data_IF_768038235638
#
_entry.id   IF_768038235638
#
_cell.length_a   1.000
_cell.length_b   1.000
_cell.length_c   1.000
_cell.angle_alpha   90.00
_cell.angle_beta   90.00
_cell.angle_gamma   90.00
#
_symmetry.space_group_name_H-M   'P 1'
#
loop_
_entity.id
_entity.type
_entity.pdbx_description
1 polymer ?
#
# COMPACT_ATOMS: atom_id res chain seq x y z
N UNK A 1 -30.19 44.93 12.61
CA UNK A 1 -28.67 44.90 13.54
C UNK A 1 -27.16 45.12 12.08
N UNK A 2 -26.05 45.67 12.80
CA UNK A 2 -24.92 45.43 11.61
C UNK A 2 -24.26 44.04 12.33
N UNK A 3 -23.34 43.53 12.05
CA UNK A 3 -22.70 42.64 11.84
C UNK A 3 -21.85 42.62 13.08
N UNK A 4 -20.77 44.23 12.95
CA UNK A 4 -20.17 44.48 14.36
C UNK A 4 -21.02 44.29 15.60
N UNK A 5 -22.29 45.01 15.86
CA UNK A 5 -23.10 45.47 16.99
C UNK A 5 -23.31 43.73 17.36
N UNK A 6 -24.09 42.89 16.86
CA UNK A 6 -24.02 41.37 17.13
C UNK A 6 -22.44 40.71 17.26
N UNK A 7 -21.83 40.91 17.38
CA UNK A 7 -20.25 39.95 17.69
C UNK A 7 -19.75 40.99 18.87
N UNK A 8 -20.24 41.78 19.16
CA UNK A 8 -20.07 42.72 20.29
C UNK A 8 -20.64 42.58 21.11
N UNK A 9 -21.73 42.15 21.28
CA UNK A 9 -22.85 41.49 22.41
C UNK A 9 -23.28 40.34 23.00
N UNK A 10 -21.93 39.35 21.69
CA UNK A 10 -21.70 38.19 21.84
C UNK A 10 -20.85 37.69 22.33
N UNK A 11 -19.72 38.32 22.11
CA UNK A 11 -18.65 38.50 23.11
C UNK A 11 -18.68 38.65 24.49
N UNK A 12 -19.93 39.43 24.85
CA UNK A 12 -19.56 39.80 26.66
C UNK A 12 -20.98 38.78 26.89
N UNK A 13 -20.89 37.44 26.71
CA UNK A 13 -21.93 36.32 27.02
C UNK A 13 -20.57 35.50 27.22
N UNK A 14 -20.13 35.10 28.89
CA UNK A 14 -19.21 34.17 29.10
C UNK A 14 -19.16 32.58 28.67
N UNK A 15 -20.20 32.12 27.30
CA UNK A 15 -20.02 31.09 26.58
C UNK A 15 -19.46 30.65 26.14
N UNK A 16 -18.40 29.61 25.81
CA UNK A 16 -17.10 29.20 25.17
C UNK A 16 -17.27 28.62 24.05
N UNK A 17 -18.48 29.23 23.54
CA UNK A 17 -18.64 28.79 21.77
C UNK A 17 -18.44 29.58 21.08
N UNK A 18 -17.58 29.45 20.12
CA UNK A 18 -17.05 30.44 18.78
C UNK A 18 -18.22 30.29 17.79
N UNK A 19 -18.92 30.89 17.76
CA UNK A 19 -19.89 31.88 17.02
C UNK A 19 -19.38 32.56 16.13
N UNK A 20 -19.55 31.96 14.59
CA UNK A 20 -19.12 32.60 13.39
C UNK A 20 -20.42 33.51 12.21
N UNK A 21 -20.65 34.83 12.57
CA UNK A 21 -21.56 35.34 12.35
C UNK A 21 -21.09 35.79 10.93
N UNK A 22 -22.20 35.49 9.67
CA UNK A 22 -22.00 35.86 8.60
C UNK A 22 -22.80 36.61 7.66
N UNK A 23 -22.98 37.58 7.03
CA UNK A 23 -24.14 38.55 6.31
C UNK A 23 -24.24 37.60 5.07
N UNK A 24 -25.58 37.69 4.81
CA UNK A 24 -26.69 36.60 3.38
C UNK A 24 -25.37 36.45 2.58
N UNK A 25 -24.39 37.60 2.54
CA UNK A 25 -23.58 37.43 0.67
C UNK A 25 -22.36 36.62 1.21
N UNK A 26 -21.29 36.93 2.54
CA UNK A 26 -20.60 36.10 2.82
C UNK A 26 -20.99 34.60 3.02
N UNK A 27 -21.88 34.44 3.25
CA UNK A 27 -22.67 33.13 3.37
C UNK A 27 -22.93 32.11 2.67
N UNK A 28 -23.58 33.05 1.12
CA UNK A 28 -24.08 32.52 -0.21
C UNK A 28 -22.45 31.89 -0.72
N UNK A 29 -21.24 33.15 -0.68
CA UNK A 29 -20.01 33.12 -1.31
C UNK A 29 -19.15 31.61 -0.40
N UNK A 30 -19.53 31.49 0.81
CA UNK A 30 -18.88 30.78 1.90
C UNK A 30 -19.10 29.19 0.92
N UNK A 31 -20.85 29.16 0.88
CA UNK A 31 -21.41 27.99 0.46
C UNK A 31 -21.41 27.63 -1.06
N UNK A 32 -20.45 28.59 -2.16
CA UNK A 32 -20.60 28.28 -3.55
C UNK A 32 -18.94 27.78 -3.11
N UNK A 33 -17.89 28.34 -2.54
CA UNK A 33 -16.77 28.13 -2.42
C UNK A 33 -16.49 26.35 -1.51
N UNK A 34 -17.73 26.07 -0.83
CA UNK A 34 -17.73 25.04 -0.01
C UNK A 34 -17.90 24.31 -1.25
N UNK A 35 -18.96 23.97 -2.07
CA UNK A 35 -19.67 23.36 -3.12
C UNK A 35 -18.38 23.01 -4.04
N UNK A 36 -18.02 24.66 -4.43
CA UNK A 36 -16.62 23.81 -5.48
C UNK A 36 -15.79 23.18 -5.08
N UNK A 37 -15.19 23.05 -3.80
CA UNK A 37 -13.91 22.39 -2.95
C UNK A 37 -14.57 21.09 -2.73
N UNK A 38 -16.03 21.12 -2.67
CA UNK A 38 -16.26 19.35 -2.65
C UNK A 38 -16.30 19.09 -4.04
N UNK A 39 -16.87 19.31 -4.74
CA UNK A 39 -18.18 19.08 -5.99
C UNK A 39 -16.60 18.96 -6.89
N UNK A 40 -15.93 19.77 -7.19
CA UNK A 40 -14.81 20.05 -8.36
C UNK A 40 -13.84 19.74 -7.96
N UNK A 41 -13.14 19.31 -6.41
CA UNK A 41 -11.45 19.02 -6.25
C UNK A 41 -12.14 17.55 -5.81
N UNK A 42 -12.45 17.53 -4.44
CA UNK A 42 -12.78 16.10 -3.82
C UNK A 42 -12.66 14.68 -4.35
N UNK A 43 -14.92 15.11 -5.02
CA UNK A 43 -15.09 14.53 -5.69
C UNK A 43 -14.52 13.73 -6.57
N UNK A 44 -13.83 14.55 -7.72
CA UNK A 44 -13.48 13.66 -8.63
C UNK A 44 -11.88 12.99 -8.41
N UNK A 45 -11.67 12.91 -7.27
CA UNK A 45 -10.38 12.23 -6.96
C UNK A 45 -10.65 11.01 -6.10
N UNK A 46 -11.95 11.19 -5.47
CA UNK A 46 -12.26 9.78 -4.69
C UNK A 46 -13.08 9.02 -5.59
N UNK A 47 -13.56 9.81 -6.48
CA UNK A 47 -14.20 8.68 -8.00
C UNK A 47 -13.03 7.71 -8.46
N UNK A 48 -11.75 8.63 -8.68
CA UNK A 48 -10.58 8.20 -9.59
C UNK A 48 -9.86 7.10 -8.56
N UNK A 49 -9.92 7.39 -7.28
CA UNK A 49 -9.32 6.38 -6.24
C UNK A 49 -10.20 5.04 -6.22
N UNK A 50 -11.60 5.38 -6.26
CA UNK A 50 -12.28 4.08 -6.28
C UNK A 50 -11.77 3.21 -7.51
N UNK A 51 -11.95 3.91 -8.63
CA UNK A 51 -11.61 3.08 -10.22
C UNK A 51 -10.32 2.70 -10.10
N UNK A 52 -9.18 3.56 -9.39
CA UNK A 52 -8.14 2.92 -9.26
C UNK A 52 -7.65 1.41 -8.40
N UNK A 53 -8.36 1.76 -7.13
CA UNK A 53 -8.84 0.25 -6.20
C UNK A 53 -9.43 -0.42 -6.95
N UNK A 54 -10.19 -0.68 -7.21
CA UNK A 54 -11.07 -1.52 -8.40
C UNK A 54 -9.89 -2.53 -9.62
N UNK A 55 -9.46 -1.43 -10.37
CA UNK A 55 -8.28 -1.99 -11.11
C UNK A 55 -6.94 -2.29 -10.55
N UNK A 56 -6.71 -2.23 -9.35
CA UNK A 56 -5.77 -2.89 -8.55
C UNK A 56 -6.35 -4.07 -8.15
N UNK A 57 -7.19 -4.03 -7.12
CA UNK A 57 -7.69 -5.31 -6.70
C UNK A 57 -8.26 -6.13 -8.39
N UNK A 58 -8.79 -6.40 -9.19
CA UNK A 58 -8.70 -6.74 -10.45
C UNK A 58 -7.66 -7.41 -11.03
N UNK A 59 -6.51 -6.79 -11.34
CA UNK A 59 -4.97 -6.66 -11.32
C UNK A 59 -4.50 -7.97 -10.01
N UNK A 60 -5.00 -7.66 -9.02
CA UNK A 60 -4.53 -8.65 -7.95
C UNK A 60 -5.26 -10.45 -7.58
N UNK A 61 -6.42 -10.24 -8.77
CA UNK A 61 -7.40 -11.35 -8.79
C UNK A 61 -7.25 -12.17 -10.18
N UNK A 62 -6.77 -11.66 -11.00
CA UNK A 62 -6.83 -11.85 -12.35
C UNK A 62 -5.29 -11.74 -12.91
N UNK A 63 -4.40 -11.16 -12.43
CA UNK A 63 -2.79 -10.67 -12.88
C UNK A 63 -2.60 -10.05 -14.49
N UNK A 64 -4.31 -9.92 -14.92
CA UNK A 64 -4.04 -9.20 -16.54
C UNK A 64 -4.94 -7.51 -15.82
N UNK A 65 -4.15 -6.42 -16.63
CA UNK A 65 -4.01 -5.44 -16.30
C UNK A 65 -5.48 -5.11 -17.74
N UNK A 66 -6.58 -4.15 -17.01
CA UNK A 66 -7.54 -3.74 -18.79
C UNK A 66 -6.27 -3.00 -19.50
N UNK A 67 -7.08 -2.79 -20.50
CA UNK A 67 -6.50 -2.02 -21.51
C UNK A 67 -6.65 -0.35 -21.13
N UNK A 68 -5.40 0.22 -21.39
CA UNK A 68 -6.10 2.02 -21.38
C UNK A 68 -7.09 2.43 -21.82
N UNK A 69 -7.98 2.22 -22.67
CA UNK A 69 -8.93 2.34 -22.95
C UNK A 69 -10.66 1.58 -22.68
N UNK A 70 -10.40 0.71 -22.49
CA UNK A 70 -11.10 -0.68 -21.51
C UNK A 70 -11.49 0.18 -20.50
N UNK A 71 -13.07 0.68 -20.01
CA UNK A 71 -13.85 0.23 -18.94
C UNK A 71 -13.85 -0.62 -17.99
N UNK A 72 -13.61 -0.14 -16.82
CA UNK A 72 -13.41 -1.34 -15.85
C UNK A 72 -14.26 -2.40 -15.58
N UNK A 73 -15.87 -2.33 -15.91
CA UNK A 73 -16.83 -2.79 -15.95
C UNK A 73 -16.93 -4.27 -17.30
N UNK A 74 -16.37 -3.17 -18.29
CA UNK A 74 -16.56 -4.07 -19.48
C UNK A 74 -15.49 -5.46 -19.37
N UNK A 75 -14.10 -4.54 -18.74
CA UNK A 75 -13.15 -5.81 -18.15
C UNK A 75 -13.85 -6.97 -17.08
N UNK A 76 -14.28 -6.75 -15.85
CA UNK A 76 -14.90 -7.13 -15.04
C UNK A 76 -16.08 -8.50 -15.88
N UNK A 77 -17.01 -7.71 -16.77
CA UNK A 77 -17.74 -8.47 -17.19
C UNK A 77 -17.24 -9.89 -18.79
N UNK A 78 -16.26 -9.54 -19.14
CA UNK A 78 -15.51 -10.43 -20.02
C UNK A 78 -14.46 -11.61 -19.01
N UNK A 79 -14.10 -11.17 -17.58
CA UNK A 79 -13.21 -12.53 -17.27
C UNK A 79 -14.01 -13.34 -16.38
N UNK A 80 -15.30 -12.43 -15.87
CA UNK A 80 -16.38 -13.36 -15.01
C UNK A 80 -17.09 -13.86 -15.89
N UNK A 81 -17.28 -13.91 -17.56
CA UNK A 81 -17.86 -14.15 -18.40
C UNK A 81 -16.96 -15.57 -18.45
N UNK A 82 -15.43 -15.26 -18.91
CA UNK A 82 -14.12 -16.49 -19.15
C UNK A 82 -14.79 -17.64 -17.75
N UNK A 83 -14.49 -17.12 -16.86
CA UNK A 83 -14.47 -17.97 -15.61
C UNK A 83 -16.03 -19.03 -15.94
N UNK A 84 -17.03 -18.36 -15.88
CA UNK A 84 -18.40 -19.39 -16.00
C UNK A 84 -18.13 -20.11 -17.28
N UNK A 85 -17.65 -19.78 -18.07
CA UNK A 85 -17.52 -20.43 -19.21
C UNK A 85 -16.87 -21.83 -19.26
N UNK A 86 -15.87 -21.49 -17.91
CA UNK A 86 -14.63 -22.45 -18.32
C UNK A 86 -15.37 -23.37 -17.05
N UNK A 87 -15.98 -23.07 -15.82
CA UNK A 87 -16.90 -23.95 -14.79
C UNK A 87 -17.85 -25.03 -15.69
N UNK A 88 -18.62 -23.75 -16.60
CA UNK A 88 -19.68 -24.46 -17.17
C UNK A 88 -19.02 -26.01 -17.85
N UNK A 89 -18.21 -25.30 -18.97
CA UNK A 89 -17.50 -27.03 -19.66
C UNK A 89 -16.66 -27.92 -18.59
N UNK A 90 -15.83 -27.57 -17.69
CA UNK A 90 -15.78 -28.94 -16.84
C UNK A 90 -17.00 -29.26 -16.07
N UNK A 91 -18.27 -29.00 -15.88
CA UNK A 91 -19.01 -29.67 -15.10
C UNK A 91 -19.55 -30.62 -16.73
N UNK A 92 -19.92 -30.15 -17.74
CA UNK A 92 -20.19 -31.13 -18.82
C UNK A 92 -19.32 -31.91 -19.21
N UNK A 93 -18.04 -31.73 -19.27
CA UNK A 93 -17.18 -32.54 -19.33
C UNK A 93 -16.85 -33.73 -18.11
N UNK A 94 -16.90 -33.18 -16.84
CA UNK A 94 -17.19 -34.41 -15.66
C UNK A 94 -18.55 -35.03 -16.07
N UNK A 95 -19.59 -34.82 -16.57
CA UNK A 95 -20.97 -35.74 -16.98
C UNK A 95 -21.13 -36.02 -18.05
N UNK A 96 -19.97 -36.20 -18.91
CA UNK A 96 -19.78 -36.71 -20.24
C UNK A 96 -19.03 -38.44 -19.60
N UNK A 97 -17.95 -37.66 -18.85
CA UNK A 97 -17.33 -38.56 -18.39
C UNK A 97 -17.67 -39.63 -17.14
N UNK A 98 -18.58 -39.61 -16.68
CA UNK A 98 -19.81 -40.03 -16.14
C UNK A 98 -20.85 -40.94 -16.76
N UNK A 99 -21.06 -40.05 -17.86
CA UNK A 99 -21.89 -41.28 -18.82
C UNK A 99 -21.62 -42.44 -19.71
N UNK A 100 -20.28 -41.90 -19.67
CA UNK A 100 -19.00 -43.05 -20.63
C UNK A 100 -18.48 -43.91 -19.67
N UNK A 101 -18.67 -43.77 -18.43
CA UNK A 101 -18.55 -44.97 -17.05
C UNK A 101 -19.35 -45.51 -16.97
N UNK A 102 -20.68 -45.00 -17.16
CA UNK A 102 -21.67 -46.10 -16.60
C UNK A 102 -22.37 -47.25 -17.57
N UNK A 103 -22.12 -46.73 -19.22
CA UNK A 103 -22.08 -47.91 -20.11
C UNK A 103 -20.89 -48.56 -20.44
N UNK A 104 -21.14 -50.08 -19.84
CA UNK A 104 -19.63 -51.15 -20.41
C UNK A 104 -19.03 -50.94 -21.27
N UNK A 105 -17.47 -50.07 -20.93
CA UNK A 105 -17.11 -49.52 -22.35
C UNK A 105 -16.38 -50.77 -23.25
N UNK A 106 -17.00 -50.53 -24.66
CA UNK A 106 -16.29 -51.18 -25.44
C UNK A 106 -15.06 -50.67 -25.88
N UNK A 107 -13.86 -51.38 -26.60
CA UNK A 107 -12.42 -50.28 -26.37
C UNK A 107 -12.43 -49.24 -26.95
N UNK A 108 -13.14 -48.92 -28.02
CA UNK A 108 -13.59 -47.08 -28.43
C UNK A 108 -13.81 -46.80 -27.78
N UNK A 109 -14.88 -46.34 -26.41
CA UNK A 109 -15.12 -46.06 -25.18
C UNK A 109 -14.57 -45.99 -24.33
N UNK A 110 -13.21 -47.26 -24.27
CA UNK A 110 -12.15 -46.86 -23.38
C UNK A 110 -11.31 -45.83 -23.78
N UNK A 111 -10.88 -45.79 -24.56
CA UNK A 111 -9.94 -45.15 -25.47
C UNK A 111 -10.43 -43.47 -26.09
N UNK A 112 -11.76 -43.14 -25.87
CA UNK A 112 -12.68 -41.90 -25.64
C UNK A 112 -12.39 -41.77 -24.04
N UNK A 113 -12.95 -42.13 -22.96
CA UNK A 113 -12.70 -42.01 -21.67
C UNK A 113 -11.31 -41.83 -21.11
N UNK A 114 -10.35 -42.29 -21.91
CA UNK A 114 -8.94 -41.88 -21.78
C UNK A 114 -8.28 -40.34 -22.49
N UNK A 115 -8.58 -40.24 -23.10
CA UNK A 115 -8.56 -39.05 -24.28
C UNK A 115 -9.26 -37.75 -23.29
N UNK A 116 -10.54 -37.87 -22.69
CA UNK A 116 -10.87 -36.90 -22.26
C UNK A 116 -10.73 -36.62 -20.90
N UNK A 117 -10.28 -38.13 -20.18
CA UNK A 117 -9.08 -37.69 -19.17
C UNK A 117 -7.71 -36.95 -19.22
N UNK A 118 -6.94 -37.42 -20.11
CA UNK A 118 -6.04 -36.66 -20.45
C UNK A 118 -6.67 -34.99 -20.84
N UNK A 119 -7.25 -34.47 -21.51
CA UNK A 119 -7.47 -33.41 -21.83
C UNK A 119 -7.93 -32.82 -20.38
N UNK A 120 -8.59 -33.51 -19.48
CA UNK A 120 -9.24 -32.75 -18.19
C UNK A 120 -7.84 -32.25 -17.48
N UNK A 121 -7.08 -33.46 -17.90
CA UNK A 121 -5.39 -33.21 -16.67
C UNK A 121 -4.82 -32.07 -16.90
N UNK A 122 -4.96 -32.09 -18.75
CA UNK A 122 -4.08 -30.93 -19.25
C UNK A 122 -4.89 -29.67 -19.22
N UNK A 123 -6.44 -29.59 -19.33
CA UNK A 123 -6.47 -28.24 -19.17
C UNK A 123 -6.79 -27.59 -17.39
N UNK A 124 -7.01 -28.94 -16.27
CA UNK A 124 -6.19 -28.40 -15.01
C UNK A 124 -5.35 -27.91 -14.52
N UNK A 125 -4.17 -28.58 -15.20
CA UNK A 125 -2.21 -28.33 -15.08
C UNK A 125 -2.12 -27.40 -15.91
N UNK A 126 -2.93 -26.31 -17.28
CA UNK A 126 -2.74 -24.90 -18.23
C UNK A 126 -3.08 -24.15 -16.80
N UNK A 127 -4.31 -24.42 -16.10
CA UNK A 127 -5.16 -23.53 -15.34
C UNK A 127 -4.38 -23.03 -14.37
N UNK A 128 -4.11 -24.49 -13.38
CA UNK A 128 -2.95 -24.05 -12.51
C UNK A 128 -2.03 -23.57 -12.51
N UNK A 129 -0.80 -23.74 -13.78
CA UNK A 129 0.15 -22.60 -14.10
C UNK A 129 -0.47 -21.69 -14.00
N UNK A 130 -1.05 -21.08 -14.62
CA UNK A 130 -1.97 -19.94 -15.33
C UNK A 130 -2.17 -19.18 -13.77
N UNK A 131 -2.94 -19.94 -12.98
CA UNK A 131 -2.64 -19.25 -12.03
C UNK A 131 -1.92 -19.09 -11.08
N UNK A 132 -0.75 -19.49 -11.32
CA UNK A 132 0.67 -19.55 -10.69
C UNK A 132 1.34 -18.46 -11.18
N UNK A 133 1.40 -18.50 -12.24
CA UNK A 133 2.05 -17.10 -13.15
C UNK A 133 1.04 -16.09 -12.82
N UNK A 134 -0.09 -15.71 -13.10
CA UNK A 134 -1.09 -14.77 -12.27
C UNK A 134 -0.50 -14.47 -11.12
N UNK A 135 -0.57 -15.46 -10.27
CA UNK A 135 0.07 -14.72 -8.44
C UNK A 135 1.34 -14.62 -8.26
N UNK A 136 2.43 -14.65 -8.86
CA UNK A 136 3.58 -14.46 -9.25
C UNK A 136 3.76 -12.84 -9.81
N UNK A 137 2.85 -12.82 -10.67
CA UNK A 137 2.98 -11.00 -11.33
C UNK A 137 2.33 -10.55 -10.88
N UNK A 138 1.21 -10.18 -9.87
CA UNK A 138 0.85 -9.65 -8.76
C UNK A 138 1.98 -9.33 -6.86
N UNK A 139 3.04 -10.42 -7.48
CA UNK A 139 3.99 -10.40 -6.35
C UNK A 139 5.20 -9.84 -6.67
N UNK A 140 5.45 -10.09 -7.79
CA UNK A 140 6.50 -9.25 -8.62
C UNK A 140 5.83 -7.85 -8.41
N UNK A 141 4.79 -6.93 -8.54
CA UNK A 141 4.71 -5.90 -8.79
C UNK A 141 4.49 -5.22 -7.55
N UNK A 142 3.72 -5.69 -6.84
CA UNK A 142 3.94 -5.04 -5.24
C UNK A 142 5.03 -5.08 -5.12
N UNK A 143 5.98 -6.11 -5.42
CA UNK A 143 7.47 -5.81 -4.67
C UNK A 143 8.48 -4.90 -5.60
N UNK A 144 7.67 -4.57 -6.49
CA UNK A 144 8.30 -3.25 -7.52
C UNK A 144 7.96 -2.26 -7.29
N UNK A 145 7.02 -2.16 -6.74
CA UNK A 145 6.26 -1.00 -5.95
C UNK A 145 7.18 -0.55 -4.50
N UNK A 146 7.26 -1.60 -3.89
CA UNK A 146 7.91 -0.97 -2.64
C UNK A 146 9.53 -0.94 -2.59
N UNK A 147 10.00 -1.34 -3.31
CA UNK A 147 11.69 -1.35 -4.12
C UNK A 147 11.69 0.28 -5.06
N UNK A 148 10.35 0.84 -5.35
CA UNK A 148 10.32 2.06 -6.24
C UNK A 148 10.31 2.96 -4.89
N UNK A 149 9.36 3.10 -4.08
CA UNK A 149 9.32 3.51 -2.69
C UNK A 149 10.42 3.96 -2.08
N UNK A 150 11.14 2.63 -1.92
CA UNK A 150 12.20 2.72 -1.02
C UNK A 150 13.76 3.41 -2.01
N UNK A 151 13.35 2.98 -3.34
CA UNK A 151 14.68 4.00 -3.88
C UNK A 151 14.42 5.47 -3.86
N UNK A 152 12.80 6.00 -3.92
CA UNK A 152 12.74 7.22 -4.23
C UNK A 152 13.20 7.93 -2.71
N UNK A 153 13.32 7.19 -1.70
CA UNK A 153 14.00 8.10 -0.30
C UNK A 153 15.61 7.88 -0.12
N UNK A 154 16.56 7.43 -1.41
CA UNK A 154 17.39 7.62 -1.71
C UNK A 154 18.00 8.42 -1.77
N UNK A 155 19.94 8.90 -1.64
CA UNK A 155 20.12 9.89 -2.12
C UNK A 155 21.35 9.50 -2.79
N UNK A 156 21.81 9.80 -4.16
CA UNK A 156 22.59 9.49 -5.10
C UNK A 156 23.87 10.58 -5.09
N UNK A 157 25.10 9.45 -5.19
CA UNK A 157 26.47 10.35 -4.91
C UNK A 157 26.10 11.43 -6.54
N UNK A 158 26.57 12.65 -6.09
CA UNK A 158 26.94 13.84 -7.36
C UNK A 158 27.56 13.52 -8.26
N UNK A 159 27.42 13.36 -9.34
CA UNK A 159 28.48 13.56 -10.74
C UNK A 159 27.74 11.98 -11.81
N UNK A 160 27.33 11.10 -11.01
CA UNK A 160 26.55 10.14 -12.04
C UNK A 160 24.98 10.87 -12.16
N UNK A 161 25.40 10.13 -14.09
CA UNK A 161 23.83 10.62 -14.84
C UNK A 161 22.95 10.00 -13.97
N UNK A 162 21.74 10.69 -14.53
CA UNK A 162 20.03 9.73 -13.96
C UNK A 162 20.03 8.71 -14.58
N UNK A 163 20.58 8.43 -16.08
CA UNK A 163 19.95 7.53 -17.11
C UNK A 163 20.76 6.36 -16.39
N UNK A 164 22.35 6.64 -15.89
CA UNK A 164 23.02 5.15 -15.24
C UNK A 164 22.61 5.01 -14.49
N UNK A 165 21.99 5.73 -13.21
CA UNK A 165 21.70 5.19 -11.55
C UNK A 165 20.10 4.88 -12.32
N UNK A 166 19.34 5.26 -12.76
CA UNK A 166 17.81 4.30 -12.72
C UNK A 166 18.39 2.64 -13.71
N UNK A 167 19.05 3.10 -14.98
CA UNK A 167 19.43 1.62 -15.67
C UNK A 167 19.86 0.30 -14.35
N UNK A 168 20.86 1.02 -13.52
CA UNK A 168 21.75 0.50 -12.26
C UNK A 168 20.57 0.10 -11.63
N UNK A 169 19.83 0.69 -10.97
CA UNK A 169 18.68 0.60 -9.58
C UNK A 169 17.62 -0.32 -10.61
N UNK A 170 16.98 -0.39 -11.54
CA UNK A 170 16.65 -1.41 -12.44
C UNK A 170 16.75 -2.69 -12.37
N UNK A 171 17.99 -2.99 -12.84
CA UNK A 171 18.73 -4.15 -12.62
C UNK A 171 18.64 -4.75 -11.47
N UNK A 172 19.58 -4.13 -10.12
CA UNK A 172 19.35 -4.22 -8.63
C UNK A 172 17.60 -4.97 -8.24
N UNK A 173 16.64 -3.86 -8.67
CA UNK A 173 15.79 -3.97 -8.44
C UNK A 173 14.96 -5.02 -9.21
N UNK A 174 14.87 -5.66 -10.60
CA UNK A 174 14.51 -6.86 -11.00
C UNK A 174 15.13 -8.51 -10.76
N UNK A 175 16.97 -8.14 -9.94
CA UNK A 175 16.95 -9.10 -9.34
C UNK A 175 16.44 -9.40 -8.13
N UNK A 176 16.08 -8.32 -7.72
CA UNK A 176 15.58 -8.59 -5.85
C UNK A 176 13.92 -9.47 -6.06
N UNK A 177 13.06 -8.84 -7.34
CA UNK A 177 11.85 -9.09 -7.55
C UNK A 177 11.87 -10.92 -8.12
N UNK A 178 13.07 -11.39 -8.75
CA UNK A 178 13.18 -13.15 -9.03
C UNK A 178 13.30 -13.54 -8.03
N UNK A 179 14.06 -13.02 -6.56
CA UNK A 179 13.88 -13.35 -5.18
C UNK A 179 12.97 -13.43 -4.53
N UNK A 180 12.05 -13.04 -4.38
CA UNK A 180 11.12 -12.52 -3.55
C UNK A 180 10.14 -13.36 -3.29
N UNK A 181 9.07 -12.95 -2.46
CA UNK A 181 7.82 -13.66 -2.07
C UNK A 181 6.95 -12.97 -1.12
N UNK A 182 5.72 -13.28 -1.02
CA UNK A 182 5.09 -12.05 0.04
C UNK A 182 4.92 -13.61 1.27
N UNK A 183 4.98 -13.04 2.05
CA UNK A 183 4.67 -13.00 3.96
C UNK A 183 3.63 -12.62 4.54
N UNK A 184 2.52 -13.10 5.08
CA UNK A 184 1.67 -12.15 5.83
C UNK A 184 1.60 -10.38 5.50
N UNK A 185 1.42 -10.31 3.67
CA UNK A 185 1.40 -9.31 3.66
C UNK A 185 2.38 -8.40 3.41
N UNK A 186 3.80 -9.08 3.94
CA UNK A 186 5.09 -8.18 3.46
C UNK A 186 5.70 -8.69 2.35
N UNK A 187 6.77 -8.05 1.35
CA UNK A 187 7.33 -8.77 0.76
C UNK A 187 8.66 -8.92 1.28
N UNK A 188 9.01 -10.09 1.45
CA UNK A 188 10.12 -11.28 2.03
C UNK A 188 11.66 -11.59 0.95
N UNK A 189 12.53 -10.67 1.04
CA UNK A 189 13.55 -11.55 -0.35
C UNK A 189 14.46 -12.53 0.59
N UNK A 190 14.50 -13.63 -0.83
CA UNK A 190 15.43 -14.80 -0.33
C UNK A 190 16.77 -14.69 -0.88
N UNK A 191 17.36 -15.87 -0.19
CA UNK A 191 18.58 -16.15 -0.93
C UNK A 191 18.79 -17.38 -1.78
N UNK A 192 19.90 -18.17 -1.99
CA UNK A 192 19.89 -18.69 -3.15
C UNK A 192 19.37 -20.30 -2.85
N UNK A 193 19.37 -20.01 -1.31
CA UNK A 193 18.68 -21.40 -0.73
C UNK A 193 17.52 -21.47 -0.07
N UNK A 194 16.86 -20.18 -0.98
CA UNK A 194 14.82 -20.06 -0.70
C UNK A 194 14.76 -19.61 0.67
N UNK A 195 15.84 -19.28 1.61
CA UNK A 195 15.38 -18.62 2.87
C UNK A 195 15.10 -17.16 3.19
N UNK A 196 14.78 -16.71 4.07
CA UNK A 196 14.06 -15.00 3.86
C UNK A 196 15.73 -14.56 4.64
N UNK A 197 16.37 -13.64 3.32
CA UNK A 197 17.46 -12.47 3.82
C UNK A 197 17.26 -12.26 5.15
N UNK A 198 17.97 -12.31 5.95
CA UNK A 198 18.25 -11.80 7.30
C UNK A 198 18.98 -10.66 7.89
N UNK A 199 18.93 -9.54 8.12
CA UNK A 199 19.25 -8.40 8.19
C UNK A 199 20.20 -9.07 9.73
N UNK A 200 21.54 -8.84 9.32
CA UNK A 200 22.51 -9.57 10.72
C UNK A 200 22.48 -8.55 12.41
N UNK A 201 21.85 -7.68 12.07
CA UNK A 201 22.07 -6.54 12.88
C UNK A 201 20.83 -6.57 13.63
N UNK A 202 19.60 -6.56 13.37
CA UNK A 202 17.83 -6.90 13.87
C UNK A 202 17.92 -8.17 14.10
N UNK A 203 18.30 -9.27 12.99
CA UNK A 203 17.54 -10.38 13.13
C UNK A 203 16.24 -10.89 12.19
N UNK A 204 15.82 -9.61 11.62
CA UNK A 204 14.41 -9.41 10.87
C UNK A 204 14.83 -9.44 9.29
N UNK A 205 13.87 -10.16 8.86
CA UNK A 205 14.18 -10.07 7.22
C UNK A 205 14.60 -8.81 6.71
N UNK A 206 15.54 -8.70 5.71
CA UNK A 206 16.16 -7.61 5.32
C UNK A 206 14.31 -6.64 4.26
N UNK A 207 14.30 -5.53 4.63
CA UNK A 207 13.48 -4.77 4.11
C UNK A 207 13.94 -4.24 2.34
N UNK A 208 13.07 -3.64 2.05
CA UNK A 208 13.40 -3.44 0.32
C UNK A 208 14.31 -2.14 0.20
N UNK A 209 14.27 -1.19 1.36
CA UNK A 209 15.43 -0.36 1.48
C UNK A 209 16.85 -0.63 1.82
N UNK A 210 17.01 -1.42 3.01
CA UNK A 210 17.92 -1.97 3.41
C UNK A 210 19.10 -2.57 2.43
N UNK A 211 18.14 -4.21 1.60
CA UNK A 211 18.46 -4.22 0.44
C UNK A 211 19.24 -3.48 -0.77
N UNK A 212 18.50 -2.45 -0.77
CA UNK A 212 18.67 -1.51 -1.95
C UNK A 212 20.33 -0.33 -1.44
N UNK A 213 20.07 -0.05 -0.18
CA UNK A 213 21.27 0.73 0.40
C UNK A 213 22.66 -0.42 0.38
N UNK A 214 22.53 -1.76 0.09
CA UNK A 214 23.44 -2.61 0.56
C UNK A 214 24.12 -3.04 -0.82
N UNK A 215 23.07 -3.35 -1.57
CA UNK A 215 23.48 -3.26 -3.11
C UNK A 215 23.67 -2.36 -3.82
N UNK A 216 23.54 -0.98 -3.52
CA UNK A 216 23.89 -0.13 -4.41
C UNK A 216 24.87 1.28 -3.72
N UNK A 217 25.70 0.63 -2.58
CA UNK A 217 26.59 1.25 -1.57
C UNK A 217 27.40 2.19 -2.83
N UNK A 218 27.63 1.67 -3.67
CA UNK A 218 28.70 2.35 -4.70
C UNK A 218 28.19 3.83 -5.08
N UNK A 219 26.93 3.72 -5.97
CA UNK A 219 26.05 4.55 -6.01
C UNK A 219 25.66 5.96 -5.39
N UNK A 220 25.11 5.13 -4.18
CA UNK A 220 24.60 5.97 -2.86
C UNK A 220 25.45 7.23 -2.00
N UNK A 221 25.05 8.08 -1.63
CA UNK A 221 25.89 8.74 -1.01
C UNK A 221 25.20 8.69 0.47
N UNK A 222 26.21 7.62 0.90
CA UNK A 222 26.04 7.72 2.33
C UNK A 222 26.17 8.80 3.46
N UNK A 223 26.53 9.79 2.91
CA UNK A 223 27.15 10.96 3.75
C UNK A 223 28.48 10.47 4.17
N UNK A 224 29.26 11.86 4.92
CA UNK A 224 30.27 11.44 5.45
C UNK A 224 29.99 10.78 6.45
N UNK A 225 30.04 9.50 7.05
CA UNK A 225 29.73 8.99 8.32
C UNK A 225 31.47 8.83 8.66
N UNK A 226 31.48 10.02 9.35
CA UNK A 226 33.44 10.42 10.29
C UNK A 226 32.82 9.66 11.08
N UNK A 227 34.15 8.27 11.17
CA UNK A 227 34.68 7.69 12.27
C UNK A 227 35.87 8.61 12.96
N UNK A 228 35.55 9.37 13.98
CA UNK A 228 36.09 10.16 14.89
C UNK A 228 36.51 9.67 16.04
N UNK A 229 37.69 8.80 16.17
CA UNK A 229 37.93 7.94 18.02
C UNK A 229 37.49 8.74 19.07
N UNK A 230 36.78 8.60 19.89
CA UNK A 230 36.64 9.18 21.09
C UNK A 230 35.87 8.40 21.96
N UNK A 231 36.70 7.71 23.26
CA UNK A 231 36.52 6.98 24.21
C UNK A 231 35.34 7.57 25.36
N UNK A 232 34.22 6.36 25.15
CA UNK A 232 33.17 6.64 26.06
C UNK A 232 32.56 7.71 27.22
N UNK A 233 30.89 8.36 26.86
CA UNK A 233 30.30 7.79 27.89
C UNK A 233 28.83 7.70 27.77
N UNK A 234 28.09 6.89 27.83
CA UNK A 234 26.55 7.49 27.87
C UNK A 234 25.60 7.01 26.47
N UNK A 235 24.91 6.07 26.68
CA UNK A 235 23.52 5.23 26.01
C UNK A 235 23.32 6.77 24.62
N UNK A 236 23.97 6.15 23.71
CA UNK A 236 23.31 7.20 22.26
C UNK A 236 22.94 6.12 21.35
N UNK A 237 21.24 6.03 21.38
CA UNK A 237 20.34 5.16 20.88
C UNK A 237 20.63 6.11 18.96
N UNK A 238 20.80 5.47 18.32
CA UNK A 238 21.33 6.04 16.77
C UNK A 238 19.78 6.55 16.58
N UNK A 239 19.54 7.79 16.75
CA UNK A 239 18.11 8.79 16.31
C UNK A 239 18.70 8.60 14.92
N UNK A 240 17.74 7.48 14.04
CA UNK A 240 17.11 8.16 12.79
C UNK A 240 16.36 9.34 12.95
N UNK A 241 16.47 10.27 12.48
CA UNK A 241 15.69 11.53 12.37
C UNK A 241 14.03 10.81 12.50
N UNK A 242 13.34 11.26 13.82
CA UNK A 242 11.91 11.29 13.91
C UNK A 242 11.45 11.31 12.43
N UNK A 243 10.10 10.61 12.33
CA UNK A 243 9.64 11.08 11.09
C UNK A 243 8.36 12.12 11.10
N UNK A 244 9.07 13.17 11.81
CA UNK A 244 8.80 14.92 11.97
C UNK A 244 9.64 15.74 11.26
N UNK A 245 9.00 16.15 10.18
CA UNK A 245 9.52 17.54 9.24
C UNK A 245 8.74 18.97 9.61
N UNK A 246 9.26 19.69 9.14
CA UNK A 246 8.70 20.92 9.55
C UNK A 246 8.34 21.29 8.26
N UNK A 247 7.83 21.93 7.43
CA UNK A 247 7.26 22.62 6.49
C UNK A 247 7.80 24.16 6.59
N UNK A 248 7.53 24.74 5.25
CA UNK A 248 8.16 26.12 5.23
C UNK A 248 7.33 27.14 6.14
N UNK A 249 6.56 26.95 6.60
CA UNK A 249 6.03 27.91 7.36
C UNK A 249 6.11 27.10 8.89
N UNK A 250 7.11 26.15 9.15
CA UNK A 250 7.50 25.93 10.39
C UNK A 250 6.44 24.63 11.25
N UNK A 251 5.47 24.37 10.32
CA UNK A 251 4.40 23.88 11.35
C UNK A 251 5.20 22.35 11.28
N UNK A 252 4.78 21.44 12.03
CA UNK A 252 5.25 19.77 12.29
C UNK A 252 4.40 18.83 11.09
N UNK A 253 5.14 18.56 10.26
CA UNK A 253 4.69 17.07 9.47
C UNK A 253 5.25 16.17 9.32
N UNK A 254 4.01 15.11 9.64
CA UNK A 254 3.91 13.89 10.32
C UNK A 254 4.10 12.68 9.03
N UNK A 255 5.04 11.75 8.86
CA UNK A 255 4.95 11.15 7.28
C UNK A 255 5.40 9.60 7.61
N UNK A 256 4.04 9.15 8.73
CA UNK A 256 3.78 8.13 9.17
C UNK A 256 2.06 7.94 8.66
N UNK A 257 1.48 6.96 9.05
CA UNK A 257 0.01 6.46 8.59
C UNK A 257 -0.51 5.73 10.41
N UNK A 258 -1.32 5.92 10.80
CA UNK A 258 -2.41 5.72 12.52
C UNK A 258 -2.75 4.16 11.76
N UNK A 259 -1.78 3.16 12.48
CA UNK A 259 -2.61 1.93 12.67
C UNK A 259 -3.93 1.53 13.04
N UNK A 260 -4.88 0.88 12.32
CA UNK A 260 -6.00 0.71 12.60
C UNK A 260 -6.37 0.27 13.83
N UNK A 261 -4.89 -0.09 15.06
CA UNK A 261 -5.38 -0.41 16.13
C UNK A 261 -5.62 0.49 17.43
N UNK A 262 -5.50 1.72 16.79
CA UNK A 262 -4.84 3.23 17.70
C UNK A 262 -6.30 3.66 17.83
N UNK A 263 -7.22 3.12 18.75
CA UNK A 263 -8.10 3.54 19.11
C UNK A 263 -8.63 4.31 20.31
N UNK A 264 -7.50 5.03 21.22
CA UNK A 264 -7.57 5.65 22.15
C UNK A 264 -5.79 6.51 22.64
N UNK A 265 -6.95 7.51 23.12
CA UNK A 265 -5.39 8.62 23.25
C UNK A 265 -4.20 7.79 24.09
N UNK A 266 -4.61 7.20 24.82
CA UNK A 266 -3.12 5.97 25.89
C UNK A 266 -2.54 5.00 24.71
N UNK A 267 -3.88 4.52 23.63
CA UNK A 267 -3.21 4.10 22.98
C UNK A 267 -1.45 4.52 21.88
N UNK A 268 -2.75 6.22 21.18
CA UNK A 268 -1.83 6.80 20.80
C UNK A 268 -0.03 7.52 21.34
N UNK A 269 -0.67 7.78 22.45
CA UNK A 269 0.39 8.02 23.57
C UNK A 269 1.40 7.10 23.31
N UNK A 270 1.24 6.19 23.47
CA UNK A 270 2.06 4.27 23.87
C UNK A 270 2.83 4.51 22.21
N UNK A 271 2.35 4.64 21.38
CA UNK A 271 2.30 4.02 20.38
C UNK A 271 4.09 5.41 19.54
N UNK A 272 3.35 7.06 19.85
CA UNK A 272 4.07 7.72 19.38
C UNK A 272 5.26 8.00 20.12
N UNK A 273 5.38 6.70 21.87
CA UNK A 273 6.93 6.74 22.50
C UNK A 273 7.51 5.92 22.02
N UNK A 274 7.01 5.10 21.83
CA UNK A 274 7.66 3.36 22.12
C UNK A 274 7.50 2.44 20.48
N UNK A 275 7.00 3.05 19.25
CA UNK A 275 7.11 2.45 18.23
C UNK A 275 7.45 3.68 17.00
N UNK A 276 6.96 4.85 17.15
CA UNK A 276 7.70 6.07 16.77
C UNK A 276 8.91 6.71 17.23
N UNK A 277 9.25 6.45 18.76
CA UNK A 277 10.17 7.32 19.46
C UNK A 277 10.30 8.49 19.71
N UNK A 278 9.13 8.93 19.48
CA UNK A 278 9.15 10.23 19.43
C UNK A 278 8.58 10.55 21.23
N UNK A 279 10.12 11.33 21.68
CA UNK A 279 9.81 11.44 23.47
C UNK A 279 8.40 12.22 23.69
N UNK A 280 7.86 11.64 24.79
CA UNK A 280 6.46 12.82 25.51
C UNK A 280 6.59 14.04 25.61
N UNK A 281 7.87 14.83 25.85
CA UNK A 281 8.39 16.23 26.51
C UNK A 281 8.42 16.76 25.38
N UNK A 282 8.52 16.40 23.93
CA UNK A 282 8.75 17.58 22.79
C UNK A 282 7.82 18.07 22.42
N UNK A 283 7.79 19.14 21.49
CA UNK A 283 6.68 19.84 20.81
C UNK A 283 6.47 19.53 19.70
N UNK A 284 7.20 18.27 19.52
CA UNK A 284 6.75 17.42 18.41
C UNK A 284 5.81 16.09 18.54
N UNK A 285 5.90 15.81 19.60
CA UNK A 285 4.83 14.56 20.65
C UNK A 285 3.72 15.22 20.77
N UNK A 286 3.45 16.59 21.34
CA UNK A 286 2.04 17.87 21.32
C UNK A 286 1.99 18.14 20.24
N UNK A 287 2.47 17.53 19.03
CA UNK A 287 2.08 18.33 17.62
C UNK A 287 0.96 16.82 17.00
N UNK A 288 1.83 15.77 17.45
CA UNK A 288 1.13 14.70 16.67
C UNK A 288 -0.13 13.93 17.89
N UNK A 289 0.08 14.49 19.10
CA UNK A 289 -1.04 13.65 19.97
C UNK A 289 -2.39 14.48 19.59
N UNK A 290 -1.98 15.74 19.12
CA UNK A 290 -3.02 16.65 18.79
C UNK A 290 -3.58 16.28 17.63
N UNK A 291 -2.88 15.99 16.72
CA UNK A 291 -3.22 16.09 15.19
C UNK A 291 -4.32 14.68 15.11
N UNK A 292 -3.25 13.67 15.48
CA UNK A 292 -3.90 12.45 15.55
C UNK A 292 -4.83 11.69 16.80
N UNK A 293 -4.81 12.79 17.88
CA UNK A 293 -5.91 12.27 19.14
C UNK A 293 -7.08 12.73 18.96
N UNK A 294 -7.46 13.76 17.85
CA UNK A 294 -8.48 14.62 17.48
C UNK A 294 -9.93 13.64 16.72
N UNK A 295 -8.99 13.10 15.76
CA UNK A 295 -9.14 12.26 15.11
C UNK A 295 -9.41 10.38 14.97
N UNK A 296 -9.43 9.84 16.06
CA UNK A 296 -9.40 8.84 16.64
C UNK A 296 -10.82 7.79 16.18
N UNK A 297 -10.29 6.77 15.59
CA UNK A 297 -11.60 6.12 15.87
C UNK A 297 -12.37 5.79 16.91
N UNK A 298 -13.61 6.22 17.00
CA UNK A 298 -14.44 5.80 18.13
C UNK A 298 -15.01 4.30 17.66
N UNK A 299 -14.10 3.37 18.68
CA UNK A 299 -14.41 1.53 18.43
C UNK A 299 -15.75 1.89 19.83
N UNK A 300 -17.31 1.96 19.20
CA UNK A 300 -18.01 1.79 19.89
C UNK A 300 -18.36 0.15 21.23
N UNK A 301 -18.15 -0.25 22.24
CA UNK A 301 -17.85 -1.24 22.43
C UNK A 301 -19.12 -2.27 22.14
N UNK A 302 -18.93 -3.22 21.40
CA UNK A 302 -19.49 -4.34 20.86
C UNK A 302 -19.99 -5.21 22.08
N UNK A 303 -21.47 -4.58 22.15
CA UNK A 303 -22.41 -5.42 23.45
C UNK A 303 -22.32 -7.05 23.30
#
# INVERSE_FOLDING_TARGET
MKKEEITKMLESDESDTDYIFRTKAEDDEFLENHKRSVIEDEMPKKVYEIHAQYDDDMFKLFGIRKKSDQKTYNFLKEQFGKLKKNAERVADLETQLAELKKNKPDDAKLQEIADLQKKINLLTSTHEEELQAVARKNVDASTMADLKVARAGLKFKPGIPEDVIDSYMNNIMNELIKDSEQRDGKTVFLDADKKALRNQATMAPYTAKELLLEKAKNIIDTGHQQTGAGVRSGNGSSSERPPVSKDKEGKFVFSFTLPEGITSQQKLGKWLTEEMGIKSTTPEYRAAYKEYGSNLPIVEPKK
#
